data_IF_023287568747
#
_entry.id   IF_023287568747
#
_cell.length_a   1.000
_cell.length_b   1.000
_cell.length_c   1.000
_cell.angle_alpha   90.00
_cell.angle_beta   90.00
_cell.angle_gamma   90.00
#
_symmetry.space_group_name_H-M   'P 1'
#
loop_
_entity.id
_entity.type
_entity.pdbx_description
1 polymer ?
#
# COMPACT_ATOMS: atom_id res chain seq x y z
N UNK A 1 -7.20 -10.19 4.70
CA UNK A 1 -6.79 -9.50 6.12
C UNK A 1 -6.14 -9.74 6.56
N UNK A 2 -5.25 -8.62 7.01
CA UNK A 2 -3.82 -8.76 8.12
C UNK A 2 -3.98 -7.76 9.13
N UNK A 3 -4.29 -8.56 10.33
CA UNK A 3 -4.75 -7.75 11.43
C UNK A 3 -3.12 -7.71 12.51
N UNK A 4 -3.00 -6.31 12.24
CA UNK A 4 -1.40 -5.88 13.40
C UNK A 4 -1.65 -6.40 14.98
N UNK A 5 -2.16 -7.69 15.20
CA UNK A 5 -2.26 -7.49 16.84
C UNK A 5 -3.23 -6.08 17.38
N UNK A 6 -4.30 -6.20 16.50
CA UNK A 6 -5.59 -5.32 17.22
C UNK A 6 -5.91 -5.87 18.89
N UNK A 7 -5.94 -4.93 19.54
CA UNK A 7 -6.22 -4.56 21.07
C UNK A 7 -7.68 -4.86 21.38
N UNK A 8 -8.55 -4.40 20.24
CA UNK A 8 -9.72 -4.00 20.40
C UNK A 8 -10.70 -5.55 20.10
N UNK A 9 -11.83 -5.65 19.29
CA UNK A 9 -13.01 -6.53 18.81
C UNK A 9 -12.85 -6.51 17.40
N UNK A 10 -11.97 -6.46 16.61
CA UNK A 10 -11.80 -6.08 15.71
C UNK A 10 -11.15 -7.57 14.78
N UNK A 11 -10.29 -7.89 15.67
CA UNK A 11 -9.78 -9.71 15.28
C UNK A 11 -10.97 -10.92 15.22
N UNK A 12 -12.19 -10.79 16.40
CA UNK A 12 -13.26 -11.19 16.66
C UNK A 12 -14.56 -11.17 15.68
N UNK A 13 -14.07 -9.32 15.40
CA UNK A 13 -15.14 -9.08 13.99
C UNK A 13 -14.67 -10.17 12.79
N UNK A 14 -13.22 -10.28 12.67
CA UNK A 14 -13.21 -10.50 11.08
C UNK A 14 -13.13 -11.96 10.84
N UNK A 15 -13.19 -12.49 12.02
CA UNK A 15 -13.58 -14.09 12.33
C UNK A 15 -14.56 -14.53 12.22
N UNK A 16 -15.71 -13.52 12.81
CA UNK A 16 -17.19 -14.03 12.38
C UNK A 16 -17.70 -13.81 11.06
N UNK A 17 -17.52 -12.61 10.34
CA UNK A 17 -17.26 -12.58 9.20
C UNK A 17 -16.59 -13.72 8.22
N UNK A 18 -15.82 -14.29 8.73
CA UNK A 18 -14.77 -15.07 7.69
C UNK A 18 -15.63 -16.32 7.65
N UNK A 19 -16.50 -16.61 9.17
CA UNK A 19 -17.62 -17.78 8.84
C UNK A 19 -18.88 -17.80 8.05
N UNK A 20 -19.14 -16.92 7.44
CA UNK A 20 -20.08 -16.73 6.19
C UNK A 20 -19.29 -16.13 4.61
N UNK A 21 -17.91 -16.26 4.96
CA UNK A 21 -17.26 -15.72 3.89
C UNK A 21 -16.26 -16.10 3.06
N UNK A 22 -16.00 -17.74 2.47
CA UNK A 22 -15.19 -18.68 2.43
C UNK A 22 -13.62 -18.22 2.11
N UNK A 23 -14.27 -17.06 1.44
CA UNK A 23 -12.68 -16.73 0.61
C UNK A 23 -12.03 -15.43 1.39
N UNK A 24 -13.08 -15.07 2.71
CA UNK A 24 -11.85 -14.26 3.70
C UNK A 24 -11.24 -15.15 4.68
N UNK A 25 -9.95 -14.42 4.36
CA UNK A 25 -8.72 -15.00 4.92
C UNK A 25 -8.45 -13.87 5.92
N UNK A 26 -8.41 -14.56 7.83
CA UNK A 26 -8.32 -13.23 8.43
C UNK A 26 -6.64 -14.14 8.79
N UNK A 27 -4.99 -13.30 8.96
CA UNK A 27 -4.39 -13.64 9.85
C UNK A 27 -3.87 -12.81 10.87
N UNK A 28 -3.75 -12.83 12.11
CA UNK A 28 -3.29 -11.95 13.06
C UNK A 28 -1.80 -11.96 13.07
N UNK A 29 -1.50 -10.91 13.78
CA UNK A 29 -0.17 -11.35 13.88
C UNK A 29 -0.33 -10.93 15.61
N UNK A 30 1.05 -11.79 16.27
CA UNK A 30 0.89 -11.63 17.60
C UNK A 30 1.17 -10.84 18.57
N UNK A 31 1.78 -9.36 17.85
CA UNK A 31 1.81 -8.33 18.24
C UNK A 31 1.86 -6.77 17.19
N UNK A 32 1.40 -5.55 17.69
CA UNK A 32 1.31 -4.41 16.43
C UNK A 32 3.35 -4.60 16.13
N UNK A 33 3.08 -5.08 14.93
CA UNK A 33 4.59 -4.61 14.00
C UNK A 33 4.88 -3.72 13.49
N UNK A 34 4.14 -2.91 12.92
CA UNK A 34 3.52 -1.69 11.98
C UNK A 34 2.57 -2.08 11.06
N UNK A 35 2.26 -1.45 10.03
CA UNK A 35 2.12 -1.66 8.60
C UNK A 35 2.79 -2.40 7.52
N UNK A 36 3.93 -1.90 7.90
CA UNK A 36 5.34 -2.81 6.71
C UNK A 36 4.51 -4.16 6.81
N UNK A 37 5.62 -4.54 7.94
CA UNK A 37 5.02 -5.91 7.93
C UNK A 37 4.20 -6.89 8.49
N UNK A 38 2.73 -6.18 8.51
CA UNK A 38 1.43 -7.08 7.85
C UNK A 38 1.37 -7.01 6.66
N UNK A 39 2.08 -5.90 5.96
CA UNK A 39 1.87 -6.38 4.39
C UNK A 39 2.33 -7.21 3.74
N UNK A 40 3.61 -7.49 3.87
CA UNK A 40 4.60 -8.32 4.03
C UNK A 40 4.40 -9.57 4.08
N UNK A 41 2.96 -9.82 5.25
CA UNK A 41 2.79 -11.15 5.77
C UNK A 41 1.24 -11.49 4.75
N UNK A 42 1.01 -10.35 4.68
CA UNK A 42 -0.39 -10.78 3.45
C UNK A 42 0.08 -11.12 2.11
N UNK A 43 1.17 -10.35 1.81
CA UNK A 43 1.96 -10.60 0.65
C UNK A 43 2.05 -12.44 0.41
N UNK A 44 2.85 -12.78 1.21
CA UNK A 44 3.54 -13.96 1.33
C UNK A 44 2.53 -15.37 1.65
N UNK A 45 1.29 -14.76 2.37
CA UNK A 45 -0.08 -15.55 1.85
C UNK A 45 -0.92 -15.46 0.87
N UNK A 46 -0.62 -14.77 0.25
CA UNK A 46 -1.53 -14.14 -0.92
C UNK A 46 -1.58 -15.46 -1.93
N UNK A 47 -2.38 -15.74 -2.60
CA UNK A 47 -2.52 -17.16 -3.70
C UNK A 47 -3.00 -16.58 -4.91
N UNK A 48 -3.31 -15.62 -4.93
CA UNK A 48 -3.68 -14.94 -6.63
C UNK A 48 -2.68 -14.42 -7.27
N UNK A 49 -2.82 -14.43 -8.33
CA UNK A 49 -1.29 -14.39 -9.30
C UNK A 49 -1.39 -12.97 -9.87
N UNK A 50 -2.26 -11.95 -9.30
CA UNK A 50 -2.32 -11.10 -9.21
C UNK A 50 -3.31 -10.37 -7.64
N UNK A 51 -2.16 -9.07 -7.09
CA UNK A 51 -2.10 -9.10 -5.74
C UNK A 51 -2.77 -7.54 -5.67
N UNK A 52 -3.59 -7.16 -4.71
CA UNK A 52 -3.79 -5.85 -5.02
C UNK A 52 -3.70 -5.86 -2.97
N UNK A 53 -3.25 -4.62 -2.67
CA UNK A 53 -2.90 -4.10 -1.39
C UNK A 53 -3.56 -2.67 -1.34
N UNK A 54 -4.40 -2.69 0.26
CA UNK A 54 -5.66 -1.66 0.32
C UNK A 54 -5.20 -1.22 1.71
N UNK A 55 -5.75 -0.51 2.59
CA UNK A 55 -5.64 -0.07 3.69
C UNK A 55 -7.12 -0.38 3.83
N UNK A 56 -7.53 -0.56 5.10
CA UNK A 56 -8.69 -0.95 5.55
C UNK A 56 -9.48 0.05 6.41
N UNK A 57 -9.25 1.16 6.11
CA UNK A 57 -9.55 2.57 6.78
C UNK A 57 -10.71 3.21 6.12
N UNK A 58 -10.98 2.63 4.74
CA UNK A 58 -12.07 3.10 3.42
C UNK A 58 -11.76 4.29 3.07
N UNK A 59 -10.15 4.97 3.00
CA UNK A 59 -9.89 5.83 2.72
C UNK A 59 -9.29 5.94 1.36
N UNK A 60 -9.11 4.70 1.00
CA UNK A 60 -8.87 4.06 -0.53
C UNK A 60 -10.10 3.83 -0.79
N UNK A 61 -10.46 4.12 -2.11
CA UNK A 61 -12.13 3.89 -2.99
C UNK A 61 -11.42 2.46 -3.84
N UNK A 62 -11.98 1.77 -2.93
CA UNK A 62 -12.05 0.26 -3.87
C UNK A 62 -12.49 0.23 -5.38
N UNK A 63 -13.02 0.94 -5.84
CA UNK A 63 -13.77 1.65 -7.60
C UNK A 63 -12.00 1.56 -8.01
N UNK A 64 -11.36 2.71 -7.59
CA UNK A 64 -9.87 2.76 -8.26
C UNK A 64 -9.42 1.37 -8.67
N UNK A 65 -9.65 0.31 -8.16
CA UNK A 65 -9.21 -0.80 -8.55
C UNK A 65 -9.32 -1.50 -10.53
N UNK A 66 -10.99 -0.89 -10.71
CA UNK A 66 -11.11 -1.05 -12.18
C UNK A 66 -10.19 -0.44 -12.92
N UNK A 67 -9.50 0.82 -12.70
CA UNK A 67 -8.70 1.94 -12.89
C UNK A 67 -7.50 1.00 -12.88
N UNK A 68 -7.33 0.71 -12.40
CA UNK A 68 -5.89 0.02 -12.23
C UNK A 68 -5.99 -1.26 -12.47
N UNK A 69 -6.50 -1.85 -12.40
CA UNK A 69 -7.03 -2.95 -13.86
C UNK A 69 -6.78 -2.99 -15.26
N UNK A 70 -7.43 -1.68 -15.43
CA UNK A 70 -7.59 -1.32 -16.61
C UNK A 70 -5.95 -0.47 -17.42
N UNK A 71 -5.00 0.24 -16.57
CA UNK A 71 -3.87 0.28 -16.33
C UNK A 71 -3.30 -0.72 -16.69
N UNK A 72 -3.20 -1.67 -16.04
CA UNK A 72 -2.75 -2.82 -16.03
C UNK A 72 -2.78 -3.59 -17.69
N UNK A 73 -3.45 -3.93 -17.80
CA UNK A 73 -3.67 -4.25 -19.12
C UNK A 73 -3.00 -3.88 -20.48
N UNK A 74 -2.20 -2.33 -19.74
CA UNK A 74 -1.43 -1.79 -21.35
C UNK A 74 0.11 -2.43 -20.93
N UNK A 75 -0.09 -3.20 -20.00
CA UNK A 75 1.55 -3.90 -19.88
C UNK A 75 1.98 -3.35 -18.75
N UNK A 76 1.89 -2.83 -17.73
CA UNK A 76 2.33 -2.86 -16.65
C UNK A 76 2.42 -3.81 -15.48
N UNK A 77 3.67 -4.04 -15.23
CA UNK A 77 3.73 -4.81 -14.02
C UNK A 77 2.93 -4.88 -12.68
N UNK A 78 3.35 -3.22 -12.19
CA UNK A 78 2.32 -2.67 -11.12
C UNK A 78 2.15 -1.11 -11.61
N UNK A 79 0.87 -0.87 -10.60
CA UNK A 79 0.04 0.35 -10.60
C UNK A 79 -0.40 -0.02 -9.51
N UNK A 80 -0.40 1.27 -9.20
CA UNK A 80 -0.10 2.26 -8.08
C UNK A 80 -1.18 3.57 -8.14
N UNK A 81 -1.89 3.73 -6.50
CA UNK A 81 -2.80 4.57 -6.83
C UNK A 81 -2.22 5.77 -6.39
N UNK A 82 -2.16 7.16 -6.66
CA UNK A 82 -1.21 8.15 -6.65
C UNK A 82 -2.40 9.30 -6.15
N UNK A 83 -2.46 9.20 -5.21
CA UNK A 83 -3.34 11.13 -4.12
C UNK A 83 -3.29 11.87 -4.89
N UNK A 84 -4.61 12.66 -5.41
CA UNK A 84 -4.16 13.94 -5.85
C UNK A 84 -3.87 15.31 -4.51
N UNK A 85 -2.93 15.88 -5.00
CA UNK A 85 -2.65 16.97 -4.23
C UNK A 85 -3.52 17.49 -3.99
N UNK A 86 -5.06 17.85 -2.84
CA UNK A 86 -5.57 18.97 -2.46
C UNK A 86 -4.42 20.17 -2.33
N UNK A 87 -4.97 21.42 -2.77
CA UNK A 87 -4.38 22.86 -2.55
C UNK A 87 -3.70 22.92 -1.28
N UNK A 88 -2.27 23.01 -1.58
CA UNK A 88 -0.84 22.46 -0.13
C UNK A 88 -0.77 24.45 -0.04
N UNK A 89 -0.68 24.89 1.01
CA UNK A 89 -0.10 26.27 1.11
C UNK A 89 1.23 26.54 0.43
N UNK A 90 1.45 27.50 -0.20
CA UNK A 90 2.78 27.68 -1.05
C UNK A 90 4.00 27.32 -0.05
N UNK A 91 3.81 28.18 1.38
CA UNK A 91 5.55 27.84 2.00
C UNK A 91 5.49 26.22 2.04
N UNK A 92 4.60 25.50 2.53
CA UNK A 92 4.80 23.89 2.88
C UNK A 92 4.86 23.09 1.59
N UNK A 93 4.54 24.02 0.23
CA UNK A 93 5.11 23.23 -1.26
C UNK A 93 6.66 23.43 -1.64
N UNK A 94 7.21 25.08 -0.91
CA UNK A 94 8.52 25.22 -0.95
C UNK A 94 9.29 24.57 -0.16
N UNK A 95 9.09 23.67 1.42
CA UNK A 95 9.87 23.00 2.00
C UNK A 95 9.89 21.92 1.45
N UNK A 96 8.42 20.88 0.96
CA UNK A 96 8.64 20.24 0.19
C UNK A 96 9.41 20.06 -0.87
N UNK A 97 9.52 20.95 -1.84
CA UNK A 97 10.34 21.08 -2.94
C UNK A 97 12.09 21.13 -2.52
N UNK A 98 11.90 21.93 -1.64
CA UNK A 98 13.92 21.57 -0.85
C UNK A 98 13.91 20.35 -0.45
N UNK A 99 13.31 19.68 0.12
CA UNK A 99 13.68 18.22 0.61
C UNK A 99 13.41 17.35 -0.37
N UNK A 100 12.77 17.47 -1.03
CA UNK A 100 13.02 16.70 -2.24
C UNK A 100 14.56 16.61 -3.19
N UNK A 101 14.78 18.14 -3.29
CA UNK A 101 15.84 18.58 -4.21
C UNK A 101 17.10 17.84 -3.30
N UNK A 102 17.07 17.95 -2.37
CA UNK A 102 18.00 17.32 -1.05
C UNK A 102 18.24 15.85 -1.17
N UNK A 103 17.19 15.25 -1.48
CA UNK A 103 16.63 13.91 -1.32
C UNK A 103 17.40 13.16 -2.64
N UNK A 104 17.20 13.79 -3.60
CA UNK A 104 17.48 13.61 -5.46
C UNK A 104 18.94 13.94 -5.23
N UNK A 105 19.77 14.82 -4.69
CA UNK A 105 21.08 14.33 -4.82
C UNK A 105 21.72 13.73 -4.10
N UNK A 106 21.37 13.37 -2.80
CA UNK A 106 21.81 11.93 -2.02
C UNK A 106 21.58 10.60 -2.35
N UNK A 107 20.38 10.61 -3.10
CA UNK A 107 19.69 9.25 -3.36
C UNK A 107 19.79 9.38 -5.24
N UNK A 108 20.08 8.00 -5.30
CA UNK A 108 20.39 7.51 -6.64
C UNK A 108 18.58 7.06 -7.14
N UNK A 109 17.76 7.14 -6.36
CA UNK A 109 16.37 6.38 -6.85
C UNK A 109 15.37 7.63 -6.49
N UNK A 110 14.79 7.35 -7.58
CA UNK A 110 13.26 8.71 -7.81
C UNK A 110 12.42 7.68 -7.05
N UNK A 111 12.19 8.25 -5.62
CA UNK A 111 10.93 7.77 -5.14
C UNK A 111 9.93 8.48 -6.08
N UNK A 112 8.95 8.03 -6.44
CA UNK A 112 7.51 8.33 -7.12
C UNK A 112 6.70 8.91 -5.51
N UNK A 113 7.02 10.67 -5.25
CA UNK A 113 6.02 11.25 -4.25
C UNK A 113 4.84 10.89 -3.98
N UNK A 114 4.34 10.53 -3.18
CA UNK A 114 2.90 10.13 -2.72
C UNK A 114 2.56 8.84 -2.87
N UNK A 115 2.86 7.93 -3.05
CA UNK A 115 2.98 6.67 -3.30
C UNK A 115 2.85 6.01 -2.59
N UNK A 116 1.39 5.69 -1.56
CA UNK A 116 1.19 4.37 -0.98
C UNK A 116 1.20 3.35 -0.77
N UNK A 117 0.98 2.33 0.08
CA UNK A 117 1.14 1.03 -0.12
C UNK A 117 -0.34 0.50 -1.18
N UNK A 118 -1.25 0.96 -1.87
CA UNK A 118 -2.47 1.14 -2.16
C UNK A 118 -1.88 0.61 -3.88
N UNK A 119 -1.95 -0.76 -4.14
CA UNK A 119 -0.98 -0.66 -5.42
C UNK A 119 -1.83 -1.98 -5.79
N UNK A 120 -2.26 -2.26 -7.15
CA UNK A 120 -2.14 -3.84 -7.96
C UNK A 120 -1.10 -4.32 -8.71
N UNK A 121 -0.33 -5.32 -8.54
CA UNK A 121 0.91 -5.90 -8.70
C UNK A 121 0.55 -7.43 -9.36
N UNK A 122 1.60 -7.98 -9.95
CA UNK A 122 2.18 -9.37 -10.14
C UNK A 122 2.61 -10.12 -8.92
N UNK A 123 1.98 -11.51 -9.00
CA UNK A 123 2.52 -12.39 -7.60
C UNK A 123 4.17 -11.82 -7.67
N UNK A 124 4.80 -12.53 -8.58
CA UNK A 124 6.08 -12.15 -8.48
C UNK A 124 6.61 -10.52 -8.25
N UNK A 125 6.47 -9.57 -8.44
CA UNK A 125 6.67 -8.36 -7.95
C UNK A 125 6.82 -8.43 -6.30
N UNK A 126 5.21 -9.10 -5.87
CA UNK A 126 4.94 -9.43 -4.23
C UNK A 126 6.55 -10.09 -3.76
N UNK A 127 6.85 -11.42 -4.36
CA UNK A 127 7.61 -12.08 -4.11
C UNK A 127 8.74 -11.49 -4.32
N UNK A 128 9.41 -10.68 -5.10
CA UNK A 128 10.71 -9.81 -4.80
C UNK A 128 10.44 -9.08 -3.43
N UNK A 129 9.89 -8.17 -3.47
CA UNK A 129 9.28 -7.35 -2.88
C UNK A 129 9.77 -8.23 -0.60
N UNK A 130 8.86 -9.11 -0.46
CA UNK A 130 9.13 -9.65 0.38
C UNK A 130 10.55 -10.54 0.94
N UNK A 131 10.98 -11.32 -0.14
CA UNK A 131 12.26 -11.88 -0.39
C UNK A 131 13.27 -10.70 0.02
N UNK A 132 13.56 -9.80 -0.56
CA UNK A 132 14.87 -8.52 -0.34
C UNK A 132 15.16 -8.56 1.21
N UNK A 133 16.35 -8.79 1.15
CA UNK A 133 17.52 -8.86 2.05
C UNK A 133 17.16 -7.77 3.28
N UNK A 134 16.61 -6.44 3.29
CA UNK A 134 16.51 -5.22 4.05
C UNK A 134 15.53 -6.04 4.87
N UNK A 135 16.16 -5.25 6.32
CA UNK A 135 15.03 -6.37 7.65
C UNK A 135 13.83 -5.39 8.23
N UNK A 136 13.98 -3.81 7.80
CA UNK A 136 12.92 -2.97 7.58
C UNK A 136 12.65 -2.63 6.44
N UNK A 137 11.60 -3.47 5.64
CA UNK A 137 11.19 -3.31 4.34
C UNK A 137 9.86 -1.85 4.47
N UNK A 138 10.38 -1.06 3.80
CA UNK A 138 9.60 -0.05 3.11
C UNK A 138 9.08 -0.31 1.57
N UNK A 139 7.70 -1.00 1.71
CA UNK A 139 7.05 -1.75 0.48
C UNK A 139 6.86 -1.04 -1.03
N UNK A 140 6.74 0.51 -0.41
CA UNK A 140 6.48 1.65 -1.17
C UNK A 140 7.96 2.10 -2.13
N UNK A 141 8.71 2.25 -1.76
CA UNK A 141 10.22 2.60 -1.56
C UNK A 141 10.96 1.14 -2.30
N UNK A 142 10.89 0.22 -2.04
CA UNK A 142 11.37 -1.18 -2.63
C UNK A 142 10.45 -1.49 -3.96
N UNK A 143 9.51 -1.55 -4.19
CA UNK A 143 8.86 -1.93 -5.20
C UNK A 143 9.17 -0.64 -6.44
N UNK A 144 9.83 0.90 -5.95
CA UNK A 144 10.74 1.52 -7.08
C UNK A 144 11.90 0.95 -7.23
N UNK A 145 12.55 0.83 -6.50
CA UNK A 145 13.61 -0.12 -6.77
C UNK A 145 14.02 -1.18 -7.18
N UNK A 146 12.95 -2.15 -7.24
CA UNK A 146 12.88 -3.40 -8.17
C UNK A 146 12.82 -3.18 -9.17
N UNK A 147 12.42 -2.19 -9.97
CA UNK A 147 12.79 -1.83 -11.55
C UNK A 147 11.86 -2.22 -12.50
N UNK A 148 10.79 -2.92 -11.55
CA UNK A 148 9.42 -3.03 -12.75
C UNK A 148 8.87 -2.27 -13.44
N UNK A 149 8.09 -2.44 -14.77
CA UNK A 149 7.31 -1.41 -15.06
C UNK A 149 6.26 -0.53 -14.47
N UNK A 150 6.22 0.51 -13.84
CA UNK A 150 5.22 0.68 -12.91
C UNK A 150 4.01 2.14 -13.97
N UNK A 151 2.83 1.51 -13.62
CA UNK A 151 1.73 2.57 -14.38
C UNK A 151 1.75 3.20 -12.59
N UNK A 152 0.42 4.59 -12.77
CA UNK A 152 -0.06 5.47 -11.90
C UNK A 152 -1.70 5.38 -12.98
N UNK A 153 -2.00 5.10 -11.39
CA UNK A 153 -4.13 6.34 -11.22
C UNK A 153 -4.21 6.92 -10.34
N UNK A 154 -4.18 8.14 -10.88
CA UNK A 154 -4.49 9.33 -9.71
C UNK A 154 -5.82 9.30 -9.33
N UNK A 155 -6.35 9.37 -7.76
CA UNK A 155 -8.04 9.18 -7.29
C UNK A 155 -7.94 10.61 -6.57
N UNK A 156 -8.86 10.76 -5.36
CA UNK A 156 -9.16 11.42 -4.61
C UNK A 156 -9.18 10.85 -3.00
N UNK A 157 -8.54 11.06 -2.62
CA UNK A 157 -9.12 10.32 -1.05
C UNK A 157 -9.89 10.60 -0.35
N UNK A 158 -10.79 9.78 0.07
CA UNK A 158 -11.99 9.64 0.91
C UNK A 158 -11.81 10.22 2.48
N UNK A 159 -12.23 10.98 2.81
CA UNK A 159 -12.26 11.22 4.53
C UNK A 159 -12.18 9.87 4.89
N UNK A 160 -11.27 9.97 6.40
CA UNK A 160 -11.45 8.60 6.95
C UNK A 160 -13.17 7.81 7.25
N UNK A 161 -13.25 7.06 7.46
CA UNK A 161 -14.72 6.56 8.09
C UNK A 161 -15.02 6.11 9.03
N UNK A 162 -14.20 5.32 10.02
CA UNK A 162 -13.77 5.39 11.36
C UNK A 162 -12.07 5.28 12.00
N UNK A 163 -11.96 6.24 13.51
CA UNK A 163 -10.89 5.53 13.91
C UNK A 163 -10.30 7.11 13.91
N UNK A 164 -9.09 7.08 15.12
CA UNK A 164 -8.05 8.37 15.48
C UNK A 164 -6.67 7.89 14.69
N UNK A 165 -6.40 9.07 13.96
CA UNK A 165 -4.76 8.58 14.00
C UNK A 165 -3.95 8.52 14.92
N UNK A 166 -3.72 7.38 14.64
CA UNK A 166 -2.44 7.11 16.02
C UNK A 166 -0.90 7.61 15.20
N UNK A 167 -0.79 8.67 16.06
CA UNK A 167 0.98 8.71 15.65
C UNK A 167 1.79 8.06 16.25
#
# INVERSE_FOLDING_TARGET
>A
IVDDGSDDSTHQLLIEESKSRPELRVVRLSRNFGQEPAVCGGIKLARGRELILIDGDLQDPPTVILDMIAKKRQGYDVVFGKKKKRKEGIFRRLLTQIFYLLMHFFSQIRFPMDAGIFSLMDKEVGEWLTNFPEPNKHVSGLRTYIGFNQGVVEYDRAPRAAGEEKN
#
